data_IF_678473616696
#
_entry.id   IF_678473616696
#
_cell.length_a   1.000
_cell.length_b   1.000
_cell.length_c   1.000
_cell.angle_alpha   90.00
_cell.angle_beta   90.00
_cell.angle_gamma   90.00
#
_symmetry.space_group_name_H-M   'P 1'
#
loop_
_entity.id
_entity.type
_entity.pdbx_description
1 polymer ?
#
# COMPACT_ATOMS: atom_id res chain seq x y z
N UNK A 1 -98.28 16.81 17.04
CA UNK A 1 -97.62 17.80 18.37
C UNK A 1 -95.96 17.59 18.66
N UNK A 2 -95.07 17.57 17.79
CA UNK A 2 -93.85 18.76 18.30
C UNK A 2 -92.82 18.52 19.63
N UNK A 3 -91.45 18.23 19.08
CA UNK A 3 -90.59 18.37 19.46
C UNK A 3 -89.42 17.85 20.67
N UNK A 4 -88.03 17.46 20.84
CA UNK A 4 -87.24 18.07 20.09
C UNK A 4 -86.13 16.96 20.73
N UNK A 5 -84.83 16.96 20.12
CA UNK A 5 -83.64 17.46 20.64
C UNK A 5 -82.23 17.17 19.54
N UNK A 6 -81.83 18.28 19.21
CA UNK A 6 -80.66 18.47 18.48
C UNK A 6 -79.30 17.89 19.69
N UNK A 7 -78.54 16.93 19.12
CA UNK A 7 -77.38 16.77 19.26
C UNK A 7 -76.57 16.55 18.09
N UNK A 8 -75.58 17.83 18.46
CA UNK A 8 -74.74 18.46 17.49
C UNK A 8 -73.51 17.37 17.56
N UNK A 9 -72.54 16.80 16.63
CA UNK A 9 -71.75 15.91 17.14
C UNK A 9 -70.30 16.76 15.60
N UNK A 10 -69.55 17.38 16.49
CA UNK A 10 -68.36 18.00 15.76
C UNK A 10 -67.72 17.20 14.58
N UNK A 11 -67.12 17.59 13.74
CA UNK A 11 -66.86 16.91 12.70
C UNK A 11 -65.25 17.74 12.42
N UNK A 12 -64.38 16.58 12.88
CA UNK A 12 -63.08 17.32 12.54
C UNK A 12 -62.38 16.98 10.93
N UNK A 13 -62.39 17.86 9.86
CA UNK A 13 -62.02 17.99 8.83
C UNK A 13 -60.64 16.78 8.59
N UNK A 14 -60.80 15.47 8.03
CA UNK A 14 -59.60 15.21 6.79
C UNK A 14 -58.91 16.00 6.64
N UNK A 15 -57.98 16.41 6.86
CA UNK A 15 -56.54 17.27 6.14
C UNK A 15 -55.63 15.83 5.42
N UNK A 16 -56.52 15.83 4.15
CA UNK A 16 -55.42 14.94 2.72
C UNK A 16 -54.60 15.78 2.47
N UNK A 17 -52.98 16.03 3.07
CA UNK A 17 -52.13 17.00 2.33
C UNK A 17 -51.37 16.01 1.24
N UNK A 18 -51.94 16.85 0.32
CA UNK A 18 -51.49 16.92 -1.02
C UNK A 18 -50.06 16.21 -1.60
N UNK A 19 -49.71 15.33 -2.02
CA UNK A 19 -48.15 15.13 -2.43
C UNK A 19 -48.10 16.24 -3.33
N UNK A 20 -47.29 17.39 -3.27
CA UNK A 20 -46.93 18.39 -4.14
C UNK A 20 -45.52 17.34 -4.69
N UNK A 21 -45.80 17.23 -6.15
CA UNK A 21 -44.78 16.43 -7.13
C UNK A 21 -43.56 17.54 -6.93
N UNK A 22 -42.63 17.67 -6.01
CA UNK A 22 -41.45 18.27 -6.41
C UNK A 22 -40.33 17.53 -5.87
N UNK A 23 -39.94 16.31 -6.47
CA UNK A 23 -39.32 15.30 -5.14
C UNK A 23 -38.16 14.82 -5.95
N UNK A 24 -38.66 14.79 -7.37
CA UNK A 24 -37.30 14.38 -8.27
C UNK A 24 -35.70 15.11 -8.43
N UNK A 25 -35.72 16.38 -8.31
CA UNK A 25 -34.60 17.35 -8.06
C UNK A 25 -33.86 16.99 -7.62
N UNK A 26 -34.51 17.29 -5.75
CA UNK A 26 -34.07 17.35 -4.51
C UNK A 26 -33.27 16.23 -3.71
N UNK A 27 -34.20 14.72 -4.28
CA UNK A 27 -33.28 12.93 -4.22
C UNK A 27 -32.09 13.10 -4.96
N UNK A 28 -32.19 13.46 -6.41
CA UNK A 28 -30.95 13.74 -7.00
C UNK A 28 -29.75 14.34 -6.14
N UNK A 29 -30.20 15.97 -6.45
CA UNK A 29 -29.34 16.71 -5.71
C UNK A 29 -28.46 16.00 -4.49
N UNK A 30 -29.22 15.99 -3.58
CA UNK A 30 -28.94 15.11 -1.97
C UNK A 30 -27.76 13.53 -2.29
N UNK A 31 -28.35 13.07 -3.27
CA UNK A 31 -27.14 11.64 -3.63
C UNK A 31 -26.35 12.28 -3.96
N UNK A 32 -25.86 12.83 -4.69
CA UNK A 32 -24.41 14.14 -5.25
C UNK A 32 -23.63 14.74 -4.29
N UNK A 33 -24.53 15.06 -3.66
CA UNK A 33 -23.97 15.98 -2.15
C UNK A 33 -23.41 14.83 -1.44
N UNK A 34 -23.73 13.78 -1.31
CA UNK A 34 -23.40 12.57 -0.81
C UNK A 34 -21.96 12.05 -1.45
N UNK A 35 -21.70 12.41 -2.24
CA UNK A 35 -20.69 11.82 -3.15
C UNK A 35 -19.73 12.55 -3.34
N UNK A 36 -19.77 13.67 -2.70
CA UNK A 36 -18.60 14.99 -2.31
C UNK A 36 -17.78 14.35 -1.14
N UNK A 37 -17.99 13.89 -0.22
CA UNK A 37 -16.98 13.39 0.66
C UNK A 37 -16.32 12.54 0.20
N UNK A 38 -16.82 11.19 -0.30
CA UNK A 38 -16.27 10.41 -1.18
C UNK A 38 -15.05 10.61 -2.06
N UNK A 39 -15.25 12.00 -2.78
CA UNK A 39 -14.63 12.51 -4.37
C UNK A 39 -13.70 13.35 -3.69
N UNK A 40 -13.70 13.97 -2.23
CA UNK A 40 -12.38 14.21 -1.53
C UNK A 40 -11.84 13.67 -0.88
N UNK A 41 -12.17 12.58 -0.51
CA UNK A 41 -10.96 11.39 -0.05
C UNK A 41 -10.48 10.86 -1.18
N UNK A 42 -10.95 10.36 -2.12
CA UNK A 42 -9.75 9.88 -3.34
C UNK A 42 -9.34 11.16 -3.78
N UNK A 43 -9.43 12.29 -4.05
CA UNK A 43 -8.67 13.21 -4.08
C UNK A 43 -7.23 13.56 -3.44
N UNK A 44 -7.50 13.56 -2.07
CA UNK A 44 -6.68 13.64 -0.60
C UNK A 44 -5.63 12.53 -1.24
N UNK A 45 -6.42 11.40 -1.25
CA UNK A 45 -5.44 9.95 -1.46
C UNK A 45 -4.47 10.31 -2.86
N UNK A 46 -4.77 10.88 -3.63
CA UNK A 46 -3.88 10.75 -5.10
C UNK A 46 -2.70 11.90 -4.62
N UNK A 47 -3.41 13.15 -3.83
CA UNK A 47 -2.05 14.23 -3.72
C UNK A 47 -1.48 13.83 -2.64
N UNK A 48 -1.72 12.72 -1.35
CA UNK A 48 -1.10 12.26 -0.85
C UNK A 48 -0.09 11.58 -1.28
N UNK A 49 -0.20 10.41 -2.68
CA UNK A 49 1.01 10.12 -3.18
C UNK A 49 1.73 11.04 -3.76
N UNK A 50 1.61 12.06 -4.31
CA UNK A 50 2.87 12.90 -4.78
C UNK A 50 3.58 13.90 -3.43
N UNK A 51 3.17 13.97 -2.78
CA UNK A 51 3.81 14.48 -1.01
C UNK A 51 4.79 13.58 -0.85
N UNK A 52 5.28 12.25 -0.81
CA UNK A 52 5.97 11.10 -0.58
C UNK A 52 7.58 12.12 -0.69
N UNK A 53 8.06 12.34 0.30
CA UNK A 53 9.57 12.88 0.41
C UNK A 53 10.15 11.96 -0.72
N UNK A 54 11.41 12.17 -1.80
CA UNK A 54 11.53 11.31 -2.51
C UNK A 54 13.05 10.57 -1.62
N UNK A 55 13.14 9.48 -2.26
CA UNK A 55 14.28 9.26 -0.96
C UNK A 55 15.59 9.32 -1.50
N UNK A 56 16.91 9.82 -0.42
CA UNK A 56 18.19 10.12 -1.07
C UNK A 56 18.91 9.41 -1.64
N UNK A 57 18.47 8.34 -1.63
CA UNK A 57 19.55 7.06 -2.42
C UNK A 57 18.52 6.37 -2.76
N UNK A 58 19.36 5.38 -3.55
CA UNK A 58 18.75 4.00 -4.01
C UNK A 58 19.38 2.75 -4.54
N UNK A 59 19.21 1.60 -4.18
CA UNK A 59 20.48 0.27 -4.64
C UNK A 59 20.41 0.15 -5.61
N UNK A 60 19.22 0.49 -6.87
CA UNK A 60 19.80 0.48 -7.93
C UNK A 60 19.98 1.96 -8.91
N UNK A 61 20.56 1.46 -9.60
CA UNK A 61 21.03 2.86 -11.19
C UNK A 61 19.62 3.25 -11.47
N UNK A 62 19.12 4.14 -11.72
CA UNK A 62 18.53 4.91 -11.86
C UNK A 62 18.78 6.09 -13.06
N UNK A 63 17.66 6.47 -13.67
CA UNK A 63 18.08 7.13 -14.66
C UNK A 63 18.34 9.16 -13.71
N UNK A 64 17.68 8.86 -12.76
CA UNK A 64 18.51 9.95 -11.76
C UNK A 64 19.11 9.86 -10.49
N UNK A 65 19.68 8.30 -10.04
CA UNK A 65 20.36 8.50 -9.51
C UNK A 65 21.71 7.49 -10.30
N UNK A 66 22.71 8.44 -10.52
CA UNK A 66 23.83 7.93 -11.68
C UNK A 66 25.17 7.30 -10.67
N UNK A 67 25.17 8.24 -9.38
CA UNK A 67 26.68 8.53 -8.81
C UNK A 67 26.45 7.10 -7.89
N UNK A 68 27.42 6.36 -8.22
CA UNK A 68 28.00 5.28 -7.64
C UNK A 68 28.32 5.26 -6.24
N UNK A 69 28.02 4.75 -5.12
CA UNK A 69 28.87 4.79 -3.99
C UNK A 69 28.49 3.58 -2.99
N UNK A 70 29.56 3.72 -2.27
CA UNK A 70 29.41 2.43 -1.33
C UNK A 70 29.96 2.74 0.33
N UNK A 71 28.52 2.05 1.23
CA UNK A 71 29.57 2.16 2.51
C UNK A 71 30.58 1.41 2.98
N UNK A 72 31.20 1.96 3.81
CA UNK A 72 32.80 1.77 4.92
C UNK A 72 32.67 0.57 5.36
N UNK A 73 31.66 -0.11 6.16
CA UNK A 73 31.82 -1.58 6.92
C UNK A 73 31.54 -2.62 5.57
N UNK A 74 30.12 -2.63 5.79
CA UNK A 74 29.56 -3.30 4.42
C UNK A 74 29.72 -3.36 3.04
N UNK A 75 30.51 -2.61 2.56
CA UNK A 75 31.01 -2.56 1.21
C UNK A 75 29.48 -2.55 0.01
N UNK A 76 28.34 -2.19 0.33
CA UNK A 76 26.67 -2.08 -0.55
C UNK A 76 27.12 -0.96 -1.23
N UNK A 77 27.03 -1.23 -2.10
CA UNK A 77 26.83 -0.33 -3.32
C UNK A 77 25.19 0.42 -3.23
N UNK A 78 25.15 1.67 -3.11
CA UNK A 78 24.71 2.37 -3.69
C UNK A 78 24.46 3.35 -4.43
N UNK A 79 23.24 4.30 -4.90
CA UNK A 79 23.06 5.08 -5.89
C UNK A 79 22.23 6.61 -5.40
N UNK A 80 23.63 7.69 -5.53
CA UNK A 80 22.80 9.03 -5.38
C UNK A 80 22.45 9.71 -6.69
N UNK A 81 21.82 11.03 -6.27
CA UNK A 81 21.37 11.78 -7.67
C UNK A 81 23.17 12.76 -7.51
N UNK A 82 23.45 13.61 -8.56
CA UNK A 82 24.28 14.47 -9.13
C UNK A 82 24.49 15.29 -8.09
N UNK A 83 23.59 16.26 -7.32
CA UNK A 83 23.32 17.04 -6.16
C UNK A 83 23.64 16.29 -4.98
N UNK A 84 24.08 15.35 -4.57
CA UNK A 84 23.97 14.67 -3.32
C UNK A 84 25.01 15.16 -2.63
N UNK A 85 25.07 15.79 -1.27
CA UNK A 85 26.05 16.00 -0.57
C UNK A 85 25.95 14.87 0.57
N UNK A 86 27.06 14.46 0.84
CA UNK A 86 27.52 13.51 2.10
C UNK A 86 27.19 13.82 3.37
N UNK A 87 26.63 13.39 4.30
CA UNK A 87 26.60 14.06 5.37
C UNK A 87 28.14 14.05 5.71
N UNK A 88 28.50 15.66 7.07
CA UNK A 88 29.64 16.27 6.90
C UNK A 88 30.55 15.45 8.28
N UNK A 89 29.30 14.99 9.48
CA UNK A 89 30.11 14.52 10.77
C UNK A 89 29.94 12.89 10.62
N UNK A 90 30.81 11.90 10.97
CA UNK A 90 30.85 10.42 11.05
C UNK A 90 29.79 9.86 11.58
N UNK A 91 29.19 10.53 12.54
CA UNK A 91 28.02 10.05 13.32
C UNK A 91 26.45 9.90 12.53
N UNK A 92 26.82 11.35 11.95
CA UNK A 92 25.22 11.66 10.47
C UNK A 92 25.92 10.67 9.30
N UNK A 93 27.22 10.22 8.74
CA UNK A 93 27.18 9.38 7.51
C UNK A 93 26.90 7.60 8.35
N UNK A 94 27.60 7.61 9.61
CA UNK A 94 26.86 6.08 10.30
C UNK A 94 25.53 6.28 10.32
N UNK A 95 24.63 6.55 10.77
CA UNK A 95 23.29 6.83 10.61
C UNK A 95 22.58 6.83 9.28
N UNK A 96 23.20 7.04 8.54
CA UNK A 96 22.61 7.50 6.64
C UNK A 96 23.25 6.01 6.13
N UNK A 97 24.45 5.64 6.29
CA UNK A 97 24.83 4.11 6.18
C UNK A 97 23.94 3.38 6.76
N UNK A 98 23.86 3.52 7.75
CA UNK A 98 22.91 2.19 8.40
C UNK A 98 21.54 2.07 7.71
N UNK A 99 20.89 3.59 6.99
CA UNK A 99 19.79 3.37 6.57
C UNK A 99 19.81 2.42 5.42
N UNK A 100 20.75 2.88 4.71
CA UNK A 100 21.15 2.30 3.35
C UNK A 100 21.17 0.77 3.86
N UNK A 101 21.91 0.17 4.63
CA UNK A 101 22.06 -1.15 5.27
C UNK A 101 20.74 -1.60 5.61
N UNK A 102 20.08 -1.39 6.26
CA UNK A 102 18.54 -1.75 6.72
C UNK A 102 17.93 -1.82 5.38
N UNK A 103 17.65 -0.63 4.50
CA UNK A 103 16.97 -0.84 3.00
C UNK A 103 17.61 -1.91 2.36
N UNK A 104 18.80 -2.53 2.11
CA UNK A 104 19.36 -3.51 1.28
C UNK A 104 18.97 -4.68 2.47
N UNK A 105 19.08 -4.68 3.76
CA UNK A 105 18.91 -6.04 4.08
C UNK A 105 17.08 -6.48 3.88
N UNK A 106 16.17 -5.71 4.03
CA UNK A 106 14.79 -5.37 3.68
C UNK A 106 14.41 -6.04 2.11
N UNK A 107 15.41 -5.51 1.33
CA UNK A 107 15.21 -5.67 -0.14
C UNK A 107 15.61 -7.44 0.08
N UNK A 108 16.51 -7.98 0.27
CA UNK A 108 17.17 -9.20 0.68
C UNK A 108 16.40 -10.37 1.40
N UNK A 109 15.32 -9.66 1.90
CA UNK A 109 14.66 -10.48 3.00
C UNK A 109 13.09 -10.63 2.01
N UNK A 110 12.75 -9.43 1.78
CA UNK A 110 11.77 -9.60 0.25
C UNK A 110 12.18 -10.81 -0.88
N UNK A 111 13.01 -10.26 -1.34
CA UNK A 111 13.46 -11.38 -2.33
C UNK A 111 13.65 -12.85 -2.43
N UNK A 112 14.25 -13.10 -0.82
CA UNK A 112 14.30 -14.25 -0.16
C UNK A 112 13.14 -14.96 -0.09
N UNK A 113 12.23 -14.46 0.42
CA UNK A 113 10.69 -14.62 0.85
C UNK A 113 9.89 -14.81 -0.51
N UNK A 114 10.68 -14.29 -1.98
CA UNK A 114 9.66 -14.54 -3.04
C UNK A 114 10.41 -15.53 -3.71
N UNK A 115 11.38 -16.00 -3.64
CA UNK A 115 12.45 -17.41 -4.30
C UNK A 115 11.65 -18.20 -3.07
N UNK A 116 11.79 -18.26 -2.07
CA UNK A 116 11.07 -19.28 -1.20
C UNK A 116 9.93 -19.95 -1.42
N UNK A 117 8.66 -18.69 -1.45
CA UNK A 117 7.77 -19.28 -2.38
C UNK A 117 7.56 -19.80 -3.80
N UNK A 118 8.04 -19.17 -4.59
CA UNK A 118 8.11 -19.84 -6.10
C UNK A 118 8.88 -21.32 -5.62
N UNK A 119 9.51 -21.90 -5.39
CA UNK A 119 10.45 -22.91 -4.95
C UNK A 119 8.94 -23.67 -4.01
N UNK A 120 8.25 -23.20 -3.26
CA UNK A 120 7.47 -24.13 -2.56
C UNK A 120 5.96 -24.52 -3.53
N UNK A 121 5.30 -23.33 -4.19
CA UNK A 121 4.95 -23.03 -5.45
C UNK A 121 5.20 -24.31 -6.40
N UNK A 122 6.40 -24.31 -6.92
CA UNK A 122 6.95 -25.61 -7.70
C UNK A 122 6.96 -26.87 -6.84
N UNK A 123 7.29 -26.97 -6.24
CA UNK A 123 7.36 -28.40 -5.06
C UNK A 123 6.17 -28.65 -5.38
N UNK A 124 4.88 -27.92 -4.75
CA UNK A 124 3.51 -28.47 -4.28
C UNK A 124 2.85 -28.50 -5.70
N UNK A 125 3.23 -28.35 -6.91
CA UNK A 125 2.68 -28.33 -8.51
C UNK A 125 3.49 -29.77 -8.56
N UNK A 126 4.46 -30.00 -8.37
CA UNK A 126 5.18 -31.29 -8.71
C UNK A 126 4.63 -32.37 -7.78
N UNK A 127 4.00 -32.39 -6.98
CA UNK A 127 3.44 -32.83 -5.54
C UNK A 127 1.97 -33.52 -6.33
N UNK A 128 1.06 -32.43 -6.57
CA UNK A 128 -0.29 -32.94 -6.94
C UNK A 128 -0.14 -33.15 -8.47
N UNK A 129 0.75 -33.19 -9.50
CA UNK A 129 0.75 -33.80 -10.78
C UNK A 129 0.78 -35.28 -10.43
N UNK A 130 2.09 -35.30 -9.44
CA UNK A 130 2.85 -36.88 -9.05
C UNK A 130 4.41 -36.89 -10.17
N UNK A 131 4.48 -35.32 -10.66
CA UNK A 131 5.40 -36.09 -11.42
C UNK A 131 7.03 -35.27 -10.80
N UNK A 132 7.61 -36.69 -10.28
CA UNK A 132 9.19 -37.05 -10.39
C UNK A 132 10.00 -35.94 -10.91
N UNK A 133 10.32 -35.90 -12.43
CA UNK A 133 10.88 -34.73 -12.91
C UNK A 133 10.93 -33.36 -12.51
N UNK A 134 9.96 -32.93 -12.79
CA UNK A 134 9.34 -31.39 -11.87
C UNK A 134 9.54 -31.21 -10.42
N UNK A 135 9.38 -33.07 -9.66
CA UNK A 135 10.10 -32.55 -8.41
C UNK A 135 11.68 -32.94 -8.04
N UNK A 136 12.32 -33.02 -8.81
CA UNK A 136 13.49 -32.96 -8.89
C UNK A 136 13.98 -31.70 -9.06
N UNK A 137 13.75 -31.21 -10.45
CA UNK A 137 13.67 -29.75 -11.03
C UNK A 137 13.61 -28.84 -9.67
N UNK A 138 12.27 -28.80 -9.15
CA UNK A 138 11.80 -27.84 -7.82
C UNK A 138 12.95 -28.20 -6.70
N UNK A 139 13.44 -29.02 -6.18
CA UNK A 139 14.28 -29.37 -5.22
C UNK A 139 15.75 -28.43 -5.91
N UNK A 140 16.09 -28.97 -6.84
CA UNK A 140 17.10 -27.94 -7.38
C UNK A 140 17.43 -26.53 -7.49
N UNK A 141 16.00 -26.23 -7.67
CA UNK A 141 15.70 -24.25 -7.91
C UNK A 141 16.64 -24.02 -6.23
N UNK A 142 17.56 -23.47 -6.18
CA UNK A 142 18.22 -21.97 -4.91
C UNK A 142 17.15 -21.19 -4.90
N UNK A 143 17.76 -20.86 -3.88
CA UNK A 143 17.63 -19.39 -2.89
C UNK A 143 19.05 -18.58 -3.03
N UNK A 144 19.83 -17.81 -3.58
CA UNK A 144 20.54 -17.21 -3.57
C UNK A 144 20.91 -15.68 -2.62
N UNK A 145 19.32 -14.87 -2.68
CA UNK A 145 19.34 -14.05 -2.19
C UNK A 145 18.97 -14.19 -0.70
N UNK A 146 18.27 -15.77 -0.15
CA UNK A 146 18.27 -16.23 1.26
C UNK A 146 19.96 -16.54 1.59
N UNK A 147 20.51 -17.19 1.44
CA UNK A 147 21.96 -17.47 1.29
C UNK A 147 22.83 -15.98 1.67
N UNK A 148 22.44 -14.88 0.50
CA UNK A 148 23.10 -13.92 1.00
C UNK A 148 22.45 -12.85 2.27
N UNK A 149 21.27 -12.94 2.28
CA UNK A 149 20.88 -12.48 3.66
C UNK A 149 21.37 -13.40 4.96
N UNK A 150 21.17 -14.45 5.06
CA UNK A 150 22.15 -15.53 6.15
C UNK A 150 23.40 -14.92 6.21
N UNK A 151 23.97 -14.97 5.32
CA UNK A 151 25.83 -14.57 5.25
C UNK A 151 26.15 -13.17 5.75
N UNK A 152 25.18 -11.83 5.66
CA UNK A 152 24.80 -11.06 6.46
C UNK A 152 24.70 -10.76 7.80
N UNK A 153 23.52 -11.62 7.86
CA UNK A 153 23.30 -12.30 9.47
C UNK A 153 24.91 -12.35 10.50
N UNK A 154 25.24 -13.45 9.80
CA UNK A 154 26.03 -14.04 10.73
C UNK A 154 27.23 -13.11 10.55
N UNK A 155 27.38 -11.90 9.53
CA UNK A 155 28.80 -11.09 10.18
C UNK A 155 28.27 -10.06 10.73
N UNK A 156 27.50 -10.07 11.24
CA UNK A 156 26.45 -9.38 12.44
C UNK A 156 26.43 -7.52 11.64
N UNK A 157 26.14 -7.60 10.66
CA UNK A 157 25.58 -6.24 9.69
C UNK A 157 24.02 -6.00 9.90
N UNK A 158 23.39 -7.32 10.41
CA UNK A 158 22.08 -7.18 10.78
C UNK A 158 21.27 -7.71 11.75
#
# INVERSE_FOLDING_TARGET
PTTRTYRRRQQHPFQFTTHSTNNHTQTTTHTLAQLLPYLFLFLISIIGTFLVSEPQFQLHRTGKYTNARATRSSKIEYFVKPEFRPPKTDSELNKFESSVVDEYVSDLRHQCYREQQYKESMLWRARMMNDNGLYREAQKQGTPSCTKLNDFVQRGYA
#
